data_IF_662114667545
#
_entry.id   IF_662114667545
#
_cell.length_a   1.000
_cell.length_b   1.000
_cell.length_c   1.000
_cell.angle_alpha   90.00
_cell.angle_beta   90.00
_cell.angle_gamma   90.00
#
_symmetry.space_group_name_H-M   'P 1'
#
loop_
_entity.id
_entity.type
_entity.pdbx_description
1 polymer ?
#
# COMPACT_ATOMS: atom_id res chain seq x y z
N UNK A 1 17.33 -23.64 24.29
CA UNK A 1 16.30 -23.62 24.11
C UNK A 1 16.51 -22.44 23.24
N UNK A 2 15.70 -22.39 21.72
CA UNK A 2 15.68 -20.98 20.81
C UNK A 2 14.43 -19.64 21.50
N UNK A 3 14.78 -18.90 21.42
CA UNK A 3 14.15 -17.36 21.08
C UNK A 3 14.14 -16.89 20.26
N UNK A 4 13.25 -16.91 19.57
CA UNK A 4 12.50 -16.77 18.09
C UNK A 4 11.67 -15.20 18.33
N UNK A 5 12.21 -14.23 16.95
CA UNK A 5 11.43 -13.23 17.18
C UNK A 5 11.07 -12.99 15.65
N UNK A 6 9.73 -12.61 15.07
CA UNK A 6 9.06 -12.40 13.91
C UNK A 6 8.76 -10.68 14.44
N UNK A 7 8.65 -10.09 13.17
CA UNK A 7 8.30 -8.77 12.66
C UNK A 7 7.94 -8.67 11.13
N UNK A 8 7.37 -8.03 10.54
CA UNK A 8 7.25 -6.96 9.23
C UNK A 8 8.65 -6.60 9.03
N UNK A 9 8.96 -6.92 7.85
CA UNK A 9 10.01 -6.42 7.13
C UNK A 9 9.97 -5.11 6.98
N UNK A 10 9.08 -4.28 7.36
CA UNK A 10 9.06 -3.09 7.15
C UNK A 10 7.83 -2.15 7.98
N UNK A 11 8.09 -1.52 8.32
CA UNK A 11 7.05 -0.52 9.11
C UNK A 11 7.27 1.16 8.62
N UNK A 12 6.42 1.64 8.29
CA UNK A 12 6.39 2.92 7.46
C UNK A 12 5.31 4.09 8.44
N UNK A 13 5.80 5.34 8.69
CA UNK A 13 4.88 5.87 10.17
C UNK A 13 5.33 7.34 8.95
N UNK A 14 4.16 8.44 9.07
CA UNK A 14 4.98 9.98 8.93
C UNK A 14 3.23 10.61 8.41
N UNK A 15 3.37 11.50 8.08
CA UNK A 15 2.48 12.91 7.57
C UNK A 15 2.30 11.95 6.04
N UNK A 16 0.95 11.97 5.16
CA UNK A 16 1.00 11.60 4.39
C UNK A 16 1.74 10.18 3.56
N UNK A 17 2.14 9.59 4.03
CA UNK A 17 2.57 7.94 3.59
C UNK A 17 2.21 7.31 2.94
N UNK A 18 0.68 7.18 2.99
CA UNK A 18 -0.14 6.92 1.93
C UNK A 18 -0.26 7.30 0.40
N UNK A 19 0.73 8.56 0.21
CA UNK A 19 1.09 9.01 -0.86
C UNK A 19 2.71 7.99 -1.54
N UNK A 20 2.96 7.92 -0.72
CA UNK A 20 4.68 7.20 -0.85
C UNK A 20 4.52 5.53 -1.14
N UNK A 21 3.55 4.94 -1.08
CA UNK A 21 3.14 3.92 -0.89
C UNK A 21 3.85 3.11 -2.40
N UNK A 22 3.69 3.57 -3.33
CA UNK A 22 4.01 3.17 -4.57
C UNK A 22 5.98 2.78 -4.62
N UNK A 23 6.88 4.04 -4.08
CA UNK A 23 7.78 3.69 -4.02
C UNK A 23 8.28 2.33 -2.56
N UNK A 24 7.38 1.84 -1.97
CA UNK A 24 7.44 1.00 -0.98
C UNK A 24 7.46 -0.15 -1.31
N UNK A 25 6.41 -0.43 -2.54
CA UNK A 25 5.06 -0.94 -3.09
C UNK A 25 6.37 -1.75 -4.48
N UNK A 26 6.71 -0.90 -4.98
CA UNK A 26 7.72 -1.49 -6.25
C UNK A 26 8.35 -2.72 -6.35
N UNK A 27 9.32 -2.54 -5.05
CA UNK A 27 9.86 -3.64 -5.09
C UNK A 27 9.29 -5.05 -4.25
N UNK A 28 8.16 -5.53 -4.26
CA UNK A 28 7.38 -6.01 -3.74
C UNK A 28 6.77 -6.69 -4.76
N UNK A 29 5.64 -5.90 -5.79
CA UNK A 29 5.28 -6.71 -6.89
C UNK A 29 5.09 -5.12 -8.26
N UNK A 30 4.91 -5.72 -9.23
CA UNK A 30 4.19 -4.95 -10.28
C UNK A 30 3.28 -4.62 -10.55
N UNK A 31 1.97 -5.48 -9.65
CA UNK A 31 0.41 -5.63 -9.82
C UNK A 31 -0.24 -5.67 -8.16
N UNK A 32 -1.15 -4.71 -7.61
CA UNK A 32 -2.03 -4.63 -6.45
C UNK A 32 -3.17 -5.19 -7.10
N UNK A 33 -4.11 -5.94 -5.98
CA UNK A 33 -5.09 -5.85 -5.60
C UNK A 33 -5.48 -4.78 -4.06
N UNK A 34 -5.97 -3.64 -4.52
CA UNK A 34 -6.49 -2.68 -3.74
C UNK A 34 -7.90 -3.02 -3.00
N UNK A 35 -8.12 -3.77 -1.85
CA UNK A 35 -9.44 -3.88 -1.28
C UNK A 35 -9.36 -3.17 -0.07
N UNK A 36 -10.62 -1.77 0.13
CA UNK A 36 -11.35 -1.58 0.84
C UNK A 36 -12.96 -0.81 0.62
N UNK A 37 -13.26 -0.61 1.98
CA UNK A 37 -15.20 0.00 1.78
C UNK A 37 -15.32 0.94 1.12
N UNK A 38 -16.16 1.24 0.79
CA UNK A 38 -17.06 2.90 0.51
C UNK A 38 -16.37 3.94 0.74
N UNK A 39 -16.04 4.27 2.38
CA UNK A 39 -15.65 5.35 3.01
C UNK A 39 -14.06 5.19 3.12
N UNK A 40 -13.56 4.48 3.15
CA UNK A 40 -11.93 4.20 3.07
C UNK A 40 -11.59 4.85 1.75
N UNK A 41 -12.18 4.22 0.60
CA UNK A 41 -11.93 4.44 -1.00
C UNK A 41 -12.13 6.16 -1.46
N UNK A 42 -13.43 6.74 -0.62
CA UNK A 42 -13.89 8.48 -0.34
C UNK A 42 -12.61 9.11 -0.11
N UNK A 43 -11.75 8.56 1.22
CA UNK A 43 -10.92 9.36 2.36
C UNK A 43 -9.90 9.20 1.62
N UNK A 44 -9.15 7.95 0.78
CA UNK A 44 -8.13 7.77 0.62
C UNK A 44 -8.04 7.13 -0.26
N UNK A 45 -8.41 6.51 -1.14
CA UNK A 45 -8.20 5.25 -1.85
C UNK A 45 -7.47 6.24 -3.63
N UNK A 46 -7.57 7.16 -3.81
CA UNK A 46 -6.94 7.93 -5.17
C UNK A 46 -5.48 8.92 -4.24
N UNK A 47 -5.15 8.70 -3.16
CA UNK A 47 -3.97 8.98 -2.81
C UNK A 47 -3.07 7.45 -3.18
N UNK A 48 -4.00 6.16 -2.53
CA UNK A 48 -3.45 4.99 -3.01
C UNK A 48 -3.16 5.01 -4.43
N UNK A 49 -4.18 4.81 -5.31
CA UNK A 49 -4.18 4.53 -6.13
C UNK A 49 -3.31 5.08 -6.94
N UNK A 50 -3.47 6.52 -7.18
CA UNK A 50 -2.23 7.49 -7.80
C UNK A 50 -0.83 7.37 -6.97
N UNK A 51 -0.24 7.23 -6.21
CA UNK A 51 0.81 6.97 -5.59
C UNK A 51 1.23 5.48 -6.06
N UNK A 52 0.46 4.42 -6.58
CA UNK A 52 0.83 3.20 -6.97
C UNK A 52 1.26 3.41 -8.88
N UNK A 53 0.04 4.03 -9.04
CA UNK A 53 0.21 4.53 -11.00
C UNK A 53 1.29 5.93 -11.11
N UNK A 54 2.29 6.69 -10.10
CA UNK A 54 3.40 7.57 -10.47
C UNK A 54 4.64 6.87 -10.46
N UNK A 55 4.51 5.49 -9.67
CA UNK A 55 5.64 4.31 -9.59
C UNK A 55 5.70 3.34 -11.01
N UNK A 56 4.69 3.30 -11.59
CA UNK A 56 4.42 2.67 -12.49
C UNK A 56 4.03 0.66 -12.04
N UNK A 57 3.37 0.89 -11.03
CA UNK A 57 2.37 0.01 -10.79
C UNK A 57 1.10 -0.37 -11.14
N UNK A 58 0.56 -1.28 -11.77
CA UNK A 58 -0.65 -1.68 -12.18
C UNK A 58 -1.54 -2.07 -10.72
N UNK A 59 -2.85 -1.33 -10.51
CA UNK A 59 -3.69 -1.52 -9.64
C UNK A 59 -5.15 -2.09 -10.24
N UNK A 60 -5.85 -3.23 -9.56
CA UNK A 60 -7.41 -3.39 -9.54
C UNK A 60 -7.99 -2.51 -8.45
N UNK A 61 -8.67 -1.90 -7.85
CA UNK A 61 -9.44 -1.59 -6.58
C UNK A 61 -10.84 -2.42 -7.04
N UNK A 62 -11.06 -3.39 -6.03
CA UNK A 62 -12.47 -3.58 -5.73
C UNK A 62 -13.27 -3.17 -4.33
N UNK A 63 -14.14 -3.26 -4.41
CA UNK A 63 -15.00 -2.81 -3.13
C UNK A 63 -15.48 -3.98 -2.73
N UNK A 64 -15.03 -3.72 -1.24
CA UNK A 64 -15.80 -4.52 -0.08
C UNK A 64 -16.53 -4.20 0.95
#
# INVERSE_FOLDING_TARGET
>A
MLKVIQSPAKYLQGPDAAVLFGQYAKNLAESFFVIADDFVMKLAGEKVVNGLQSHDIRCHAERF
#
